data_IF_041631018120
#
_entry.id   IF_041631018120
#
_cell.length_a   1.000
_cell.length_b   1.000
_cell.length_c   1.000
_cell.angle_alpha   90.00
_cell.angle_beta   90.00
_cell.angle_gamma   90.00
#
_symmetry.space_group_name_H-M   'P 1'
#
loop_
_entity.id
_entity.type
_entity.pdbx_description
1 polymer ?
#
# COMPACT_ATOMS: atom_id res chain seq x y z
N UNK A 1 7.51 13.21 11.76
CA UNK A 1 6.35 12.58 10.94
C UNK A 1 5.66 13.27 10.42
N UNK A 2 5.25 12.60 9.06
CA UNK A 2 4.04 13.56 8.23
C UNK A 2 2.88 12.68 7.88
N UNK A 3 1.93 12.84 7.35
CA UNK A 3 0.95 11.63 6.86
C UNK A 3 1.13 11.57 5.14
N UNK A 4 1.34 11.15 5.10
CA UNK A 4 1.41 10.52 3.23
C UNK A 4 0.14 9.46 2.70
N UNK A 5 -0.11 9.86 1.69
CA UNK A 5 -1.29 9.16 1.15
C UNK A 5 -0.69 8.36 -0.38
N UNK A 6 -0.84 7.42 -0.11
CA UNK A 6 -0.43 6.25 -1.42
C UNK A 6 -1.71 6.17 -2.41
N UNK A 7 -1.79 6.20 -4.02
CA UNK A 7 -2.90 5.30 -4.30
C UNK A 7 -2.72 4.17 -4.95
N UNK A 8 -2.83 3.27 -4.99
CA UNK A 8 -2.46 1.82 -5.63
C UNK A 8 -3.78 1.08 -6.54
N UNK A 9 -3.20 0.95 -8.11
CA UNK A 9 -3.83 0.67 -9.23
C UNK A 9 -3.11 -0.44 -9.32
N UNK A 10 -3.79 -1.59 -9.60
CA UNK A 10 -3.39 -3.16 -9.69
C UNK A 10 -3.63 -3.57 -11.10
N UNK A 11 -2.53 -4.09 -11.88
CA UNK A 11 -2.88 -4.45 -13.18
C UNK A 11 -3.87 -5.74 -13.16
N UNK A 12 -4.86 -5.62 -14.44
CA UNK A 12 -6.16 -6.58 -14.38
C UNK A 12 -5.49 -7.75 -14.71
N UNK A 13 -4.31 -8.48 -15.23
CA UNK A 13 -3.60 -9.54 -14.99
C UNK A 13 -3.42 -10.31 -14.04
N UNK A 14 -3.11 -9.04 -12.60
CA UNK A 14 -2.77 -9.68 -11.57
C UNK A 14 -3.64 -10.32 -10.79
N UNK A 15 -5.26 -10.05 -10.82
CA UNK A 15 -6.20 -10.01 -9.84
C UNK A 15 -6.97 -11.14 -10.66
N UNK A 16 -6.93 -12.99 -10.39
CA UNK A 16 -7.75 -13.62 -11.57
C UNK A 16 -8.85 -13.75 -10.20
N UNK A 17 -8.93 -13.52 -8.96
CA UNK A 17 -10.08 -13.69 -7.80
C UNK A 17 -9.54 -12.81 -6.92
N UNK A 18 -10.94 -12.06 -6.43
CA UNK A 18 -11.15 -11.63 -5.30
C UNK A 18 -10.09 -11.61 -4.02
N UNK A 19 -10.31 -13.50 -3.64
CA UNK A 19 -9.42 -13.75 -2.81
C UNK A 19 -7.89 -14.09 -3.05
N UNK A 20 -7.59 -14.04 -4.42
CA UNK A 20 -6.24 -13.28 -4.89
C UNK A 20 -5.46 -12.21 -4.72
N UNK A 21 -6.61 -11.20 -4.83
CA UNK A 21 -6.28 -9.95 -4.67
C UNK A 21 -6.29 -9.84 -3.27
N UNK A 22 -6.86 -9.87 -2.29
CA UNK A 22 -6.55 -9.97 -0.71
C UNK A 22 -5.13 -10.53 -0.60
N UNK A 23 -4.71 -11.57 -0.84
CA UNK A 23 -3.77 -12.13 -0.73
C UNK A 23 -2.44 -11.93 -1.23
N UNK A 24 -2.92 -10.80 -2.56
CA UNK A 24 -1.45 -10.15 -2.59
C UNK A 24 -1.32 -8.97 -2.10
N UNK A 25 -2.39 -8.25 -1.40
CA UNK A 25 -2.31 -6.82 -0.68
C UNK A 25 -1.68 -7.63 0.43
N UNK A 26 -1.74 -8.61 1.12
CA UNK A 26 -1.11 -8.96 2.37
C UNK A 26 0.28 -9.53 2.34
N UNK A 27 0.89 -9.84 1.50
CA UNK A 27 2.57 -9.84 0.91
C UNK A 27 2.98 -8.93 0.59
N UNK A 28 2.30 -8.07 -0.16
CA UNK A 28 2.97 -6.69 -0.36
C UNK A 28 3.02 -5.81 0.89
N UNK A 29 2.00 -5.47 1.81
CA UNK A 29 2.09 -5.00 3.05
C UNK A 29 3.61 -5.47 3.87
N UNK A 30 2.95 -7.16 4.15
CA UNK A 30 4.16 -7.87 4.63
C UNK A 30 5.67 -6.97 4.55
N UNK A 31 5.85 -7.02 3.02
CA UNK A 31 7.07 -6.62 2.70
C UNK A 31 7.54 -5.00 2.82
N UNK A 32 6.63 -4.33 3.11
CA UNK A 32 6.77 -2.29 2.97
C UNK A 32 7.15 -2.77 4.26
N UNK A 33 6.66 -3.30 5.43
CA UNK A 33 6.58 -3.44 6.99
C UNK A 33 7.89 -3.78 7.06
N UNK A 34 8.61 -4.56 6.36
CA UNK A 34 9.79 -5.23 6.98
C UNK A 34 10.81 -4.69 5.84
N UNK A 35 11.01 -4.19 4.82
CA UNK A 35 11.69 -2.93 4.32
C UNK A 35 11.37 -1.57 4.91
N UNK A 36 10.13 -0.86 5.34
CA UNK A 36 10.32 0.22 5.90
C UNK A 36 10.08 -0.03 7.51
N UNK A 37 11.04 0.12 8.00
CA UNK A 37 10.51 -0.43 9.74
C UNK A 37 10.06 1.02 10.31
N UNK A 38 10.54 2.74 9.39
CA UNK A 38 10.29 3.95 9.96
C UNK A 38 8.92 4.38 9.52
N UNK A 39 8.20 3.79 9.20
CA UNK A 39 6.75 3.95 8.26
C UNK A 39 5.92 3.10 9.44
N UNK A 40 4.83 3.96 10.33
CA UNK A 40 3.62 3.77 10.54
C UNK A 40 2.53 3.33 10.17
N UNK A 41 1.69 2.65 9.77
CA UNK A 41 0.45 2.40 9.09
C UNK A 41 -0.63 2.94 9.79
N UNK A 42 -1.04 3.56 9.16
CA UNK A 42 -2.44 4.42 9.16
C UNK A 42 -3.90 3.76 9.54
N UNK A 43 -4.48 3.37 8.04
CA UNK A 43 -5.35 3.16 7.68
C UNK A 43 -4.89 2.80 6.05
N UNK A 44 -5.89 1.53 6.08
CA UNK A 44 -5.96 1.35 4.11
C UNK A 44 -7.55 1.07 3.72
N UNK A 45 -7.72 1.34 2.63
CA UNK A 45 -9.40 1.61 2.53
C UNK A 45 -9.07 0.80 0.86
N UNK A 46 -10.08 -0.16 0.88
CA UNK A 46 -10.02 -0.82 -0.91
C UNK A 46 -11.58 0.25 -1.11
N UNK A 47 -10.88 0.90 -2.55
CA UNK A 47 -12.07 1.89 -3.03
C UNK A 47 -12.76 1.33 -3.81
N UNK A 48 -14.03 2.19 -4.30
CA UNK A 48 -14.41 1.89 -5.80
C UNK A 48 -13.92 3.09 -7.22
N UNK A 49 -13.39 2.96 -7.95
CA UNK A 49 -12.91 4.14 -8.77
C UNK A 49 -12.09 3.35 -9.83
N UNK A 50 -11.24 4.77 -10.25
CA UNK A 50 -9.87 3.71 -11.47
C UNK A 50 -8.79 3.73 -10.64
N UNK A 51 -8.79 3.41 -8.82
CA UNK A 51 -7.61 2.66 -7.78
C UNK A 51 -8.08 1.83 -7.17
N UNK A 52 -7.78 0.64 -6.88
CA UNK A 52 -7.87 -0.41 -5.75
C UNK A 52 -7.88 -0.04 -4.18
N UNK A 53 -7.07 0.37 -4.24
CA UNK A 53 -6.40 1.01 -2.64
C UNK A 53 -5.95 2.62 -2.41
N UNK A 54 -6.45 3.04 -1.49
CA UNK A 54 -5.76 3.82 -0.52
C UNK A 54 -5.43 3.85 0.60
N UNK A 55 -3.73 3.81 0.69
CA UNK A 55 -2.86 3.84 1.81
C UNK A 55 -2.74 5.43 2.82
N UNK A 56 -3.14 5.76 4.26
CA UNK A 56 -2.78 6.62 4.75
C UNK A 56 -1.71 6.10 5.68
N UNK A 57 -0.39 6.50 5.82
CA UNK A 57 0.53 5.68 6.40
C UNK A 57 1.52 7.16 7.20
N UNK A 58 1.98 7.22 8.43
CA UNK A 58 3.10 8.34 8.54
C UNK A 58 4.58 8.15 8.30
N UNK A 59 5.43 8.94 8.05
CA UNK A 59 6.65 8.30 7.36
C UNK A 59 8.06 9.79 8.05
N UNK A 60 9.27 9.83 8.34
CA UNK A 60 10.04 10.96 8.63
C UNK A 60 10.20 11.93 7.53
N UNK A 61 10.23 11.20 6.10
CA UNK A 61 10.40 12.60 5.44
C UNK A 61 9.68 11.50 3.68
N UNK A 62 9.56 12.17 2.59
CA UNK A 62 9.11 11.64 1.22
C UNK A 62 10.18 10.75 0.59
N UNK A 63 11.04 10.52 1.23
CA UNK A 63 12.54 9.26 0.10
C UNK A 63 12.29 7.79 1.25
N UNK A 64 11.61 8.54 2.62
CA UNK A 64 11.38 6.75 2.97
C UNK A 64 9.91 6.86 2.69
N UNK A 65 9.07 7.43 2.56
CA UNK A 65 7.57 7.48 2.31
C UNK A 65 7.60 6.45 0.60
N UNK A 66 8.47 6.89 -0.51
CA UNK A 66 8.47 6.66 -1.61
C UNK A 66 8.77 5.15 -1.47
N UNK A 67 9.70 4.72 -0.40
CA UNK A 67 9.95 3.27 -0.59
C UNK A 67 8.68 2.26 -0.33
N UNK A 68 7.64 2.56 0.02
CA UNK A 68 6.62 1.65 0.44
C UNK A 68 5.56 1.93 -1.11
N UNK A 69 6.35 2.20 -2.27
CA UNK A 69 5.26 2.23 -3.67
C UNK A 69 6.21 0.83 -4.62
N UNK A 70 7.10 -0.14 -4.04
CA UNK A 70 7.77 -0.71 -4.35
C UNK A 70 7.47 -2.35 -4.60
#
# INVERSE_FOLDING_TARGET
MRYFVMVTRMASEAVTSPQALEDLEKQAMAKVREQCPDVEWVQSFAVLGPYDYVDVFRAPDIETAQKVSV
#
